data_IF_134692073616
#
_entry.id   IF_134692073616
#
_cell.length_a   1.000
_cell.length_b   1.000
_cell.length_c   1.000
_cell.angle_alpha   90.00
_cell.angle_beta   90.00
_cell.angle_gamma   90.00
#
_symmetry.space_group_name_H-M   'P 1'
#
loop_
_entity.id
_entity.type
_entity.pdbx_description
1 polymer ?
#
# COMPACT_ATOMS: atom_id res chain seq x y z
N UNK A 1 28.75 2.51 -17.78
CA UNK A 1 28.39 2.70 -16.56
C UNK A 1 27.41 1.55 -15.90
N UNK A 2 27.43 0.98 -14.66
CA UNK A 2 25.86 -0.17 -14.42
C UNK A 2 25.02 1.27 -14.09
N UNK A 3 23.76 0.45 -14.92
CA UNK A 3 22.67 0.99 -14.77
C UNK A 3 21.88 0.87 -13.35
N UNK A 4 21.77 2.20 -12.91
CA UNK A 4 21.39 2.19 -11.54
C UNK A 4 19.88 1.90 -11.72
N UNK A 5 19.36 0.90 -10.82
CA UNK A 5 17.95 0.23 -10.43
C UNK A 5 16.72 0.68 -9.31
N UNK A 6 16.01 0.08 -9.82
CA UNK A 6 14.89 0.36 -8.16
C UNK A 6 14.35 -0.90 -8.07
N UNK A 7 14.21 -1.38 -7.93
CA UNK A 7 13.20 -3.27 -7.65
C UNK A 7 11.75 -2.62 -7.43
N UNK A 8 10.96 -3.10 -8.14
CA UNK A 8 9.53 -3.15 -7.97
C UNK A 8 9.32 -4.72 -7.43
N UNK A 9 8.59 -4.55 -6.05
CA UNK A 9 7.98 -5.68 -5.63
C UNK A 9 6.48 -5.91 -5.39
N UNK A 10 5.83 -6.93 -5.75
CA UNK A 10 4.68 -6.99 -5.82
C UNK A 10 3.87 -7.66 -5.73
N UNK A 11 3.00 -8.50 -5.79
CA UNK A 11 1.97 -9.52 -5.51
C UNK A 11 0.51 -9.02 -4.46
N UNK A 12 -0.41 -9.93 -4.71
CA UNK A 12 -1.77 -10.08 -4.04
C UNK A 12 -1.69 -9.59 -2.33
N UNK A 13 -2.61 -9.23 -1.74
CA UNK A 13 -2.54 -9.26 -0.53
C UNK A 13 -2.55 -10.57 0.44
N UNK A 14 -2.49 -10.05 1.81
CA UNK A 14 -1.50 -11.45 2.47
C UNK A 14 -0.76 -12.49 2.00
N UNK A 15 0.34 -12.23 0.98
CA UNK A 15 1.80 -12.43 0.56
C UNK A 15 2.29 -12.63 1.79
N UNK A 16 2.69 -11.49 2.57
CA UNK A 16 3.86 -11.33 3.15
C UNK A 16 4.55 -10.21 2.22
N UNK A 17 4.55 -9.48 1.93
CA UNK A 17 5.08 -8.18 0.84
C UNK A 17 5.91 -7.75 2.04
N UNK A 18 5.39 -6.92 2.61
CA UNK A 18 5.37 -6.03 3.40
C UNK A 18 7.11 -6.62 4.26
N UNK A 19 7.08 -7.72 5.27
CA UNK A 19 7.84 -8.37 5.75
C UNK A 19 9.26 -8.91 4.56
N UNK A 20 8.84 -9.16 3.52
CA UNK A 20 10.17 -9.75 2.72
C UNK A 20 10.25 -8.41 2.22
N UNK A 21 9.72 -7.62 1.41
CA UNK A 21 10.67 -5.98 1.55
C UNK A 21 11.56 -5.49 2.33
N UNK A 22 10.93 -5.52 3.67
CA UNK A 22 11.61 -5.24 5.17
C UNK A 22 12.94 -5.81 5.51
N UNK A 23 13.11 -7.58 5.18
CA UNK A 23 13.98 -7.87 5.32
C UNK A 23 14.69 -7.50 4.38
N UNK A 24 14.70 -7.34 2.78
CA UNK A 24 15.07 -7.27 1.60
C UNK A 24 15.98 -5.79 1.86
N UNK A 25 15.54 -4.58 2.27
CA UNK A 25 16.08 -3.47 2.77
C UNK A 25 16.73 -3.36 4.17
N UNK A 26 16.63 -4.22 4.93
CA UNK A 26 17.71 -4.61 5.47
C UNK A 26 19.15 -5.19 5.87
N UNK A 27 18.67 -6.37 4.49
CA UNK A 27 19.66 -6.96 3.91
C UNK A 27 20.57 -6.25 3.15
N UNK A 28 20.36 -5.09 2.40
CA UNK A 28 20.85 -4.78 1.04
C UNK A 28 21.07 -3.43 1.40
N UNK A 29 20.76 -2.73 2.36
CA UNK A 29 20.67 -1.73 2.95
C UNK A 29 19.75 -0.24 2.08
N UNK A 30 18.74 -0.71 1.78
CA UNK A 30 17.50 -0.39 1.11
C UNK A 30 16.77 0.26 1.96
N UNK A 31 16.08 1.25 1.02
CA UNK A 31 14.63 2.15 1.57
C UNK A 31 13.27 1.96 0.84
N UNK A 32 12.66 1.60 1.24
CA UNK A 32 10.99 1.48 0.95
C UNK A 32 10.39 3.03 0.16
N UNK A 33 9.85 2.48 -0.80
CA UNK A 33 8.61 3.26 -1.13
C UNK A 33 7.27 2.55 -1.69
N UNK A 34 6.40 3.48 -1.03
CA UNK A 34 5.29 2.70 -1.17
C UNK A 34 4.32 2.83 -2.20
N UNK A 35 4.19 1.67 -2.72
CA UNK A 35 3.00 1.56 -4.25
C UNK A 35 1.49 1.10 -3.62
N UNK A 36 0.72 1.37 -2.36
CA UNK A 36 -0.30 0.87 -2.25
C UNK A 36 -0.95 2.03 -2.23
N UNK A 37 -2.19 2.32 -2.90
CA UNK A 37 -2.91 3.58 -3.24
C UNK A 37 -3.90 3.86 -1.76
N UNK A 38 -3.91 3.10 -0.93
CA UNK A 38 -4.53 3.26 0.44
C UNK A 38 -3.07 4.23 1.87
N UNK A 39 -1.88 3.10 1.50
CA UNK A 39 -1.03 3.56 2.33
C UNK A 39 -0.58 4.76 1.90
N UNK A 40 -1.01 5.51 0.89
CA UNK A 40 -0.65 7.45 0.59
C UNK A 40 -1.51 8.17 1.92
N UNK A 41 -2.50 7.86 2.28
CA UNK A 41 -3.78 8.45 3.33
C UNK A 41 -3.03 8.67 4.80
N UNK A 42 -2.88 9.57 5.39
CA UNK A 42 -2.60 9.52 6.76
C UNK A 42 -3.14 8.61 7.43
N UNK A 43 -4.61 9.47 7.47
CA UNK A 43 -6.20 9.28 8.37
C UNK A 43 -6.29 7.53 8.15
N UNK A 44 -5.81 6.70 7.00
CA UNK A 44 -6.19 5.35 6.62
C UNK A 44 -5.42 4.30 7.33
N UNK A 45 -5.07 3.91 8.73
CA UNK A 45 -4.32 3.12 8.65
C UNK A 45 -4.44 1.56 9.32
N UNK A 46 -5.54 1.14 9.68
CA UNK A 46 -6.06 -0.25 10.46
C UNK A 46 -6.02 -0.72 9.31
N UNK A 47 -7.50 0.02 8.61
CA UNK A 47 -8.19 -1.15 7.25
C UNK A 47 -7.76 -0.77 6.22
N UNK A 48 -6.18 -0.14 6.14
CA UNK A 48 -5.25 -0.53 4.62
C UNK A 48 -4.48 -1.48 5.24
N UNK A 49 -4.01 -1.71 6.27
CA UNK A 49 -3.38 -2.83 6.83
C UNK A 49 -1.91 -1.93 7.48
N UNK A 50 -1.92 -0.81 7.36
CA UNK A 50 -0.07 0.16 7.56
C UNK A 50 -0.52 -0.27 9.33
N UNK A 51 0.48 -1.17 9.65
CA UNK A 51 0.57 -1.45 11.03
C UNK A 51 1.59 -0.75 11.84
N UNK A 52 1.87 -0.44 13.21
CA UNK A 52 2.90 0.39 13.54
C UNK A 52 4.12 -0.28 13.48
N UNK A 53 3.90 -1.64 13.50
CA UNK A 53 5.71 -2.28 13.45
C UNK A 53 6.04 -2.04 12.38
N UNK A 54 5.37 -1.52 11.05
CA UNK A 54 6.22 -0.60 9.77
C UNK A 54 6.55 0.60 10.31
N UNK A 55 6.28 1.64 11.22
CA UNK A 55 6.76 2.73 11.24
C UNK A 55 7.95 2.78 12.19
N UNK A 56 7.96 1.49 13.28
CA UNK A 56 9.05 1.49 14.29
C UNK A 56 10.19 0.48 13.60
N UNK A 57 10.43 0.03 12.40
CA UNK A 57 11.31 -0.09 11.34
C UNK A 57 12.41 0.72 11.58
N UNK A 58 13.87 0.47 11.70
CA UNK A 58 14.98 0.97 10.96
C UNK A 58 15.10 1.11 9.41
N UNK A 59 14.23 0.73 8.61
CA UNK A 59 14.70 1.03 7.70
C UNK A 59 13.35 2.14 7.15
N UNK A 60 14.14 2.77 6.27
CA UNK A 60 13.62 4.34 6.07
C UNK A 60 12.50 4.03 4.87
N UNK A 61 11.19 4.91 5.21
CA UNK A 61 9.83 4.09 4.08
C UNK A 61 9.49 5.87 3.99
N UNK A 62 9.00 5.86 2.71
CA UNK A 62 8.96 7.13 1.82
C UNK A 62 6.99 6.69 0.89
N UNK A 63 6.83 8.02 1.01
CA UNK A 63 5.21 8.11 0.39
C UNK A 63 4.46 6.92 1.34
N UNK A 64 4.44 7.57 2.38
CA UNK A 64 3.75 6.82 3.34
C UNK A 64 2.86 8.28 3.62
N UNK A 65 1.06 7.83 4.11
CA UNK A 65 0.38 8.83 5.01
C UNK A 65 0.62 10.76 4.11
N UNK A 66 1.14 10.85 3.18
CA UNK A 66 1.14 11.91 2.34
C UNK A 66 -0.18 12.95 1.45
N UNK A 67 -0.75 12.03 1.94
CA UNK A 67 -2.44 12.77 1.37
C UNK A 67 -2.86 12.44 2.50
N UNK A 68 -4.23 13.77 2.34
CA UNK A 68 -5.15 13.86 3.42
C UNK A 68 -6.26 13.45 2.50
N UNK A 69 -7.74 13.98 3.59
CA UNK A 69 -8.81 13.68 2.84
C UNK A 69 -9.17 13.96 1.78
N UNK A 70 -8.96 15.26 0.99
CA UNK A 70 -9.43 15.77 0.16
C UNK A 70 -8.59 15.36 -1.05
N UNK A 71 -7.27 14.89 -1.47
CA UNK A 71 -5.97 14.71 -1.88
C UNK A 71 -6.64 13.64 -3.04
N UNK A 72 -5.90 13.22 -4.28
CA UNK A 72 -6.09 12.48 -5.21
C UNK A 72 -4.71 12.36 -5.42
N UNK A 73 -3.89 11.14 -5.34
CA UNK A 73 -2.82 11.40 -6.15
C UNK A 73 -2.87 10.36 -7.19
N UNK A 74 -2.64 10.63 -8.61
CA UNK A 74 -2.73 9.88 -9.27
C UNK A 74 -2.11 9.36 -9.87
N UNK A 75 -1.69 8.93 -10.88
CA UNK A 75 -0.73 7.46 -11.18
C UNK A 75 0.33 8.97 -12.14
N UNK A 76 0.50 9.64 -12.68
CA UNK A 76 1.29 10.54 -13.27
C UNK A 76 1.96 11.65 -12.40
N UNK A 77 1.17 11.77 -11.84
CA UNK A 77 1.48 12.49 -10.35
C UNK A 77 2.70 11.47 -9.19
N UNK A 78 2.55 9.96 -8.88
CA UNK A 78 2.89 9.31 -8.43
C UNK A 78 4.34 8.91 -8.73
N UNK A 79 4.36 8.73 -10.33
CA UNK A 79 5.61 8.67 -11.21
C UNK A 79 6.59 9.44 -10.85
N UNK A 80 6.04 10.84 -11.30
CA UNK A 80 6.74 11.91 -10.63
C UNK A 80 7.38 11.86 -9.54
N UNK A 81 6.89 12.18 -8.77
CA UNK A 81 7.28 11.43 -7.22
C UNK A 81 8.63 10.72 -7.03
N UNK A 82 8.35 9.12 -7.88
CA UNK A 82 9.46 8.76 -7.59
C UNK A 82 10.32 8.81 -8.36
N UNK A 83 10.21 9.54 -9.74
CA UNK A 83 11.22 9.96 -10.43
C UNK A 83 12.25 10.79 -9.81
N UNK A 84 11.55 12.24 -8.76
CA UNK A 84 12.67 12.70 -7.95
C UNK A 84 13.25 11.66 -6.89
N UNK A 85 12.25 10.79 -6.35
CA UNK A 85 12.81 10.34 -5.41
C UNK A 85 13.89 8.99 -5.60
N UNK A 86 13.81 8.70 -6.36
CA UNK A 86 14.86 7.00 -6.67
C UNK A 86 15.66 7.52 -7.02
N UNK A 87 16.44 9.04 -7.36
CA UNK A 87 17.62 8.99 -7.91
C UNK A 87 18.44 9.87 -6.55
N UNK A 88 17.92 10.35 -5.58
CA UNK A 88 18.18 10.83 -4.19
C UNK A 88 18.47 9.92 -3.45
N UNK A 89 17.71 8.49 -3.12
CA UNK A 89 17.88 7.17 -2.55
C UNK A 89 19.46 6.46 -3.16
N UNK A 90 19.67 6.77 -4.28
CA UNK A 90 20.74 6.13 -5.37
C UNK A 90 22.08 6.71 -5.11
N UNK A 91 21.55 8.40 -4.64
CA UNK A 91 22.71 8.94 -4.35
C UNK A 91 23.21 9.03 -3.16
N UNK A 92 22.51 8.29 -2.18
CA UNK A 92 23.09 7.87 -0.43
C UNK A 92 23.48 6.42 -0.69
N UNK A 93 23.98 5.36 -2.19
CA UNK A 93 24.45 4.50 -2.25
C UNK A 93 23.14 3.21 -1.59
N UNK A 94 21.79 4.23 -1.47
CA UNK A 94 20.71 2.87 -0.56
C UNK A 94 20.24 2.32 -2.35
N UNK A 95 19.64 1.17 -1.99
CA UNK A 95 18.81 0.36 -2.97
C UNK A 95 17.09 0.71 -2.60
N UNK A 96 16.88 1.67 -3.95
CA UNK A 96 15.35 1.77 -3.70
C UNK A 96 14.46 0.85 -4.12
N UNK A 97 13.26 -0.18 -3.16
CA UNK A 97 12.63 -1.22 -3.40
C UNK A 97 11.30 -0.26 -3.20
N UNK A 98 10.62 -0.10 -4.45
CA UNK A 98 8.90 0.12 -4.50
C UNK A 98 8.03 -1.25 -4.22
N UNK A 99 7.27 -0.76 -2.98
CA UNK A 99 6.63 -2.17 -2.67
C UNK A 99 4.97 -1.68 -2.97
N UNK A 100 4.32 -2.25 -3.11
CA UNK A 100 2.86 -2.22 -3.15
C UNK A 100 1.75 -3.32 -4.25
N UNK A 101 0.86 -3.64 -4.04
CA UNK A 101 -0.10 -3.57 -4.72
C UNK A 101 -1.17 -3.26 -5.77
N UNK A 102 -0.38 -1.83 -6.26
CA UNK A 102 -1.64 -1.24 -6.79
C UNK A 102 -1.40 -1.22 -8.19
N UNK A 103 -2.86 -1.08 -8.86
CA UNK A 103 -3.12 -1.58 -10.32
C UNK A 103 -2.98 -0.18 -10.93
N UNK A 104 -2.98 0.72 -10.36
CA UNK A 104 -2.83 1.94 -10.97
C UNK A 104 -1.33 2.43 -11.16
N UNK A 105 -0.44 2.57 -10.05
CA UNK A 105 1.18 3.27 -9.85
C UNK A 105 1.54 2.18 -10.38
N UNK A 106 2.09 0.79 -10.30
CA UNK A 106 2.88 -0.28 -10.74
C UNK A 106 2.69 -0.26 -12.42
N UNK A 107 1.47 -0.33 -13.05
CA UNK A 107 1.81 -0.13 -14.75
C UNK A 107 2.08 0.88 -15.33
N UNK A 108 2.07 1.98 -14.17
CA UNK A 108 2.28 3.64 -14.80
C UNK A 108 3.72 3.62 -14.55
N UNK A 109 4.48 3.15 -13.48
CA UNK A 109 5.82 2.80 -13.20
C UNK A 109 6.61 2.21 -14.53
N UNK A 110 5.70 1.25 -15.00
CA UNK A 110 6.50 0.05 -15.67
C UNK A 110 6.58 0.68 -17.06
N UNK A 111 5.31 1.03 -17.47
CA UNK A 111 5.60 2.03 -18.60
C UNK A 111 6.30 2.98 -18.91
N UNK A 112 6.43 4.01 -17.94
CA UNK A 112 7.39 4.92 -17.51
C UNK A 112 8.80 4.58 -18.06
N UNK A 113 9.27 3.44 -17.64
CA UNK A 113 10.63 2.51 -17.91
C UNK A 113 10.86 2.91 -19.55
N UNK A 114 9.95 2.56 -20.24
CA UNK A 114 10.41 3.20 -21.29
C UNK A 114 10.69 4.28 -21.91
N UNK A 115 10.24 5.32 -21.14
CA UNK A 115 11.07 6.50 -21.71
C UNK A 115 12.50 7.05 -21.61
N UNK A 116 12.81 7.73 -23.19
CA UNK A 116 14.48 7.42 -22.97
C UNK A 116 14.97 8.68 -22.32
N UNK A 117 16.23 8.75 -22.26
CA UNK A 117 17.07 9.49 -21.25
C UNK A 117 16.76 8.78 -19.79
N UNK A 118 16.34 8.17 -19.29
CA UNK A 118 16.04 8.08 -17.93
C UNK A 118 17.32 7.21 -17.02
N UNK A 119 17.46 7.98 -16.12
CA UNK A 119 19.11 7.99 -15.35
C UNK A 119 19.19 6.26 -14.67
N UNK A 120 18.16 5.77 -14.38
CA UNK A 120 17.88 4.44 -13.70
C UNK A 120 16.27 3.60 -14.07
N UNK A 121 16.53 2.81 -14.15
CA UNK A 121 15.06 1.49 -14.45
C UNK A 121 14.75 0.96 -13.71
N UNK A 122 13.59 0.80 -13.23
CA UNK A 122 12.99 -0.32 -12.34
C UNK A 122 12.91 -1.94 -13.03
N UNK A 123 14.20 -2.62 -12.18
CA UNK A 123 14.78 -4.16 -12.60
C UNK A 123 14.95 -4.38 -11.15
N UNK A 124 14.93 -5.93 -10.75
CA UNK A 124 13.85 -6.66 -11.49
C UNK A 124 12.78 -6.24 -10.77
N UNK A 125 11.29 -6.77 -11.35
CA UNK A 125 10.02 -6.88 -10.62
C UNK A 125 9.88 -8.28 -10.23
N UNK A 126 9.80 -8.22 -9.10
CA UNK A 126 9.06 -9.45 -8.12
C UNK A 126 7.96 -9.40 -7.99
N UNK A 127 7.23 -10.16 -8.17
CA UNK A 127 5.98 -10.89 -8.24
C UNK A 127 5.59 -12.05 -7.04
N UNK A 128 5.40 -11.55 -5.61
CA UNK A 128 4.63 -12.65 -4.74
C UNK A 128 3.36 -13.15 -5.56
N UNK A 129 3.39 -14.53 -4.84
CA UNK A 129 2.07 -15.21 -5.59
C UNK A 129 1.91 -16.18 -3.86
N UNK A 130 0.86 -16.30 -3.56
CA UNK A 130 0.48 -17.33 -2.62
C UNK A 130 0.48 -18.54 -3.12
N UNK A 131 1.30 -19.77 -2.03
CA UNK A 131 1.49 -21.28 -2.43
C UNK A 131 0.62 -21.97 -2.85
N UNK A 132 0.58 -22.77 -3.93
CA UNK A 132 -1.11 -23.50 -4.18
C UNK A 132 -1.37 -24.31 -3.02
N UNK A 133 -2.67 -24.60 -2.92
CA UNK A 133 -3.58 -24.82 -2.10
C UNK A 133 -3.65 -23.64 -0.53
N UNK A 134 -3.05 -22.55 -0.68
CA UNK A 134 -3.57 -21.26 0.16
C UNK A 134 -4.82 -21.42 0.26
N UNK A 135 -5.69 -21.48 1.19
CA UNK A 135 -6.76 -20.83 2.06
C UNK A 135 -6.91 -19.60 2.04
N UNK A 136 -6.89 -18.75 0.68
CA UNK A 136 -7.24 -17.27 0.78
C UNK A 136 -8.27 -16.73 2.20
N UNK A 137 -9.28 -17.58 2.04
CA UNK A 137 -10.55 -16.53 2.73
C UNK A 137 -10.28 -17.01 4.01
N UNK A 138 -9.76 -17.64 4.61
CA UNK A 138 -9.27 -17.92 5.90
C UNK A 138 -7.81 -17.01 6.50
N UNK A 139 -7.16 -16.72 5.84
CA UNK A 139 -6.43 -16.02 5.88
C UNK A 139 -6.62 -14.38 5.67
N UNK A 140 -7.26 -13.79 4.86
CA UNK A 140 -8.20 -12.76 4.86
C UNK A 140 -9.05 -12.65 6.25
N UNK A 141 -9.82 -13.54 6.54
CA UNK A 141 -10.88 -13.52 7.73
C UNK A 141 -9.93 -13.44 8.87
N UNK A 142 -9.06 -14.31 9.10
CA UNK A 142 -7.79 -13.60 10.25
C UNK A 142 -7.47 -12.38 10.30
N UNK A 143 -6.97 -12.21 9.08
CA UNK A 143 -6.86 -10.94 9.14
C UNK A 143 -7.73 -9.09 9.59
N UNK A 144 -8.59 -9.60 9.05
CA UNK A 144 -9.75 -8.59 9.61
C UNK A 144 -10.11 -8.90 11.00
N UNK A 145 -10.23 -10.10 11.58
CA UNK A 145 -10.57 -10.16 13.35
C UNK A 145 -9.26 -9.37 13.83
N UNK A 146 -7.97 -9.57 13.16
CA UNK A 146 -6.88 -9.10 13.73
C UNK A 146 -7.20 -7.13 13.70
N UNK A 147 -7.52 -6.74 12.72
CA UNK A 147 -8.07 -5.12 12.17
C UNK A 147 -8.93 -4.77 13.38
N UNK A 148 -9.77 -5.68 13.27
CA UNK A 148 -10.75 -5.47 14.43
C UNK A 148 -10.53 -5.09 16.21
N UNK A 149 -9.39 -6.29 16.65
CA UNK A 149 -9.23 -6.16 17.51
C UNK A 149 -8.19 -5.01 17.97
N UNK A 150 -7.54 -4.74 16.72
CA UNK A 150 -6.75 -3.45 16.67
C UNK A 150 -7.68 -1.86 16.56
N UNK A 151 -8.54 -1.95 16.79
CA UNK A 151 -9.56 -0.40 16.56
C UNK A 151 -10.35 -0.01 14.69
N UNK A 152 -10.34 -1.32 14.09
CA UNK A 152 -10.66 -1.15 12.82
C UNK A 152 -12.09 0.24 12.88
N UNK A 153 -13.07 -0.62 13.65
CA UNK A 153 -14.48 -0.14 13.86
C UNK A 153 -14.04 1.26 14.48
N UNK A 154 -13.57 1.58 15.55
CA UNK A 154 -12.83 3.12 16.08
C UNK A 154 -12.48 3.50 14.52
N UNK A 155 -11.26 3.60 14.42
CA UNK A 155 -11.43 4.41 12.92
C UNK A 155 -12.53 4.83 11.90
N UNK A 156 -12.83 3.66 12.07
CA UNK A 156 -13.81 3.93 10.64
C UNK A 156 -15.04 5.00 11.42
N UNK A 157 -15.80 4.59 12.45
CA UNK A 157 -16.54 5.59 13.53
C UNK A 157 -16.22 7.09 13.58
N UNK A 158 -14.69 7.28 13.70
CA UNK A 158 -14.32 8.41 13.55
C UNK A 158 -13.70 9.14 12.03
N UNK A 159 -14.17 8.54 10.88
CA UNK A 159 -13.53 8.71 9.88
C UNK A 159 -15.33 9.01 9.21
N UNK A 160 -16.39 8.38 9.25
CA UNK A 160 -17.87 8.45 9.27
C UNK A 160 -18.20 9.94 9.91
N UNK A 161 -18.21 9.44 11.08
CA UNK A 161 -18.35 10.72 11.85
C UNK A 161 -17.62 12.39 11.61
N UNK A 162 -16.67 12.32 10.77
CA UNK A 162 -15.48 13.63 9.85
C UNK A 162 -16.13 13.52 9.06
N UNK A 163 -17.07 13.26 8.42
CA UNK A 163 -17.94 14.02 6.92
C UNK A 163 -17.36 13.12 5.92
N UNK A 164 -16.09 12.47 6.23
CA UNK A 164 -15.09 11.52 5.09
C UNK A 164 -15.94 10.04 4.54
N UNK A 165 -17.22 9.95 4.67
CA UNK A 165 -17.78 8.53 4.38
C UNK A 165 -17.69 8.40 2.81
N UNK A 166 -17.24 9.45 2.31
CA UNK A 166 -17.64 9.31 0.64
C UNK A 166 -16.95 9.93 -0.07
N UNK A 167 -15.64 10.26 0.58
CA UNK A 167 -14.28 10.41 -0.34
C UNK A 167 -13.98 9.34 -1.30
N UNK A 168 -13.11 9.76 -2.34
CA UNK A 168 -12.56 8.79 -2.94
C UNK A 168 -11.68 7.77 -2.44
N UNK A 169 -10.75 7.66 -1.30
CA UNK A 169 -10.31 6.73 -0.85
C UNK A 169 -10.95 5.50 0.07
N UNK A 170 -12.20 6.26 0.54
CA UNK A 170 -13.03 5.17 1.26
C UNK A 170 -13.59 4.38 0.50
N UNK A 171 -14.52 5.41 -0.67
CA UNK A 171 -15.45 4.16 -1.87
C UNK A 171 -14.63 2.95 -2.70
N UNK A 172 -13.44 3.84 -2.98
CA UNK A 172 -12.74 2.42 -3.61
C UNK A 172 -12.17 1.19 -2.53
N UNK A 173 -12.40 1.62 -1.14
CA UNK A 173 -11.24 0.67 -0.01
C UNK A 173 -12.87 -0.49 -0.11
N UNK A 174 -12.22 -1.79 0.04
CA UNK A 174 -13.05 -3.09 0.09
C UNK A 174 -12.96 -3.16 1.66
N UNK A 175 -12.48 -2.35 2.27
CA UNK A 175 -12.63 -2.20 3.85
C UNK A 175 -13.64 -1.53 4.36
N UNK A 176 -13.10 -0.25 3.92
CA UNK A 176 -13.56 0.75 4.28
C UNK A 176 -15.50 1.34 4.12
N UNK A 177 -15.17 0.83 2.79
CA UNK A 177 -16.56 1.10 1.89
C UNK A 177 -17.87 0.37 2.36
N UNK A 178 -17.68 -1.02 3.26
CA UNK A 178 -18.45 -1.76 3.21
C UNK A 178 -19.08 -1.48 5.23
N UNK A 179 -17.57 -1.09 5.79
CA UNK A 179 -17.67 -0.34 7.39
C UNK A 179 -18.71 1.25 7.02
N UNK A 180 -18.54 1.78 6.28
CA UNK A 180 -19.28 3.00 6.13
C UNK A 180 -20.77 2.58 5.75
N UNK A 181 -20.99 1.85 4.95
CA UNK A 181 -22.26 0.90 4.67
C UNK A 181 -23.54 0.71 5.96
N UNK A 182 -22.49 0.00 6.82
CA UNK A 182 -22.72 -0.09 7.97
C UNK A 182 -22.99 0.86 8.90
N UNK A 183 -22.37 1.33 8.91
CA UNK A 183 -22.64 2.77 9.82
C UNK A 183 -23.79 3.64 9.46
N UNK A 184 -23.58 3.71 8.76
CA UNK A 184 -25.18 4.60 7.30
C UNK A 184 -26.31 3.71 7.89
N UNK A 185 -26.03 2.64 8.45
CA UNK A 185 -27.75 1.65 8.50
C UNK A 185 -27.77 0.69 7.58
N UNK A 186 -27.38 0.98 6.45
CA UNK A 186 -27.63 0.13 5.05
C UNK A 186 -27.40 -1.55 5.51
N UNK A 187 -26.09 -1.68 6.24
CA UNK A 187 -26.06 -3.40 5.76
C UNK A 187 -25.85 -3.63 7.59
N UNK A 188 -25.99 -5.12 7.90
CA UNK A 188 -25.47 -5.06 9.51
C UNK A 188 -23.67 -5.28 9.22
N UNK A 189 -23.30 -5.37 10.49
CA UNK A 189 -21.94 -5.46 10.90
C UNK A 189 -21.26 -7.39 10.10
N UNK A 190 -22.61 -7.88 10.10
CA UNK A 190 -21.75 -9.09 9.70
C UNK A 190 -21.91 -9.28 8.38
N UNK A 191 -23.02 -9.03 7.63
CA UNK A 191 -22.84 -8.47 5.90
C UNK A 191 -21.51 -7.60 5.66
N UNK A 192 -21.44 -6.41 6.16
CA UNK A 192 -20.24 -5.64 6.02
C UNK A 192 -18.86 -6.63 5.94
N UNK A 193 -18.62 -6.90 7.18
CA UNK A 193 -17.41 -8.51 7.24
C UNK A 193 -17.43 -8.90 6.28
N UNK A 194 -18.55 -9.63 5.63
CA UNK A 194 -18.55 -10.79 4.55
C UNK A 194 -18.15 -10.47 3.18
N UNK A 195 -18.92 -8.54 3.12
CA UNK A 195 -18.18 -8.21 2.02
C UNK A 195 -16.90 -7.53 1.98
N UNK A 196 -16.34 -8.01 3.04
CA UNK A 196 -14.91 -7.61 2.93
C UNK A 196 -14.06 -8.77 2.51
N UNK A 197 -14.42 -9.54 3.01
CA UNK A 197 -13.85 -11.11 2.49
C UNK A 197 -13.88 -12.08 1.71
N UNK A 198 -15.11 -11.09 0.52
CA UNK A 198 -15.45 -11.55 -0.72
C UNK A 198 -14.64 -10.97 -1.86
#
# INVERSE_FOLDING_TARGET
MSLKTAVIFTGPTTTGKTDIATALAKRFDGEIINSDRLYVYSFLRIGSGLSDTLESSDVARHLYGICGPSDILCADEYVRRIEELVPKILSRKKLPIIEGCSSIYNPALIESNRQPGRTFHYSPIIALRWPSGTNLRSRIEKRLEQMFEEGLLQEATAIFNSGYKSIHPIEISVVYNPLMKYLDGNLTLADAKEKIID
#
